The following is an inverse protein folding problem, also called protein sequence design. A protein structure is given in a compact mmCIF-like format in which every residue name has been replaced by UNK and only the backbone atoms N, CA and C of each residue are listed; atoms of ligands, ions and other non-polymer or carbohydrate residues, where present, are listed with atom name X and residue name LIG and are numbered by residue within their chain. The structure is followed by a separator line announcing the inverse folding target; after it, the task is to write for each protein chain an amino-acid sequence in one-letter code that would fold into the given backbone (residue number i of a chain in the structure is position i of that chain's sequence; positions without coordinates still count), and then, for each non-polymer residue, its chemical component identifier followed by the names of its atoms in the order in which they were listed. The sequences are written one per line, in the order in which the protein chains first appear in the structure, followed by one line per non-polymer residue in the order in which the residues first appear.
data_IF_457182494485
#
_entry.id   IF_457182494485
#
_cell.length_a   1.000
_cell.length_b   1.000
_cell.length_c   1.000
_cell.angle_alpha   90.00
_cell.angle_beta   90.00
_cell.angle_gamma   90.00
#
_symmetry.space_group_name_H-M   'P 1'
#
loop_
_entity.id
_entity.type
_entity.pdbx_description
1 polymer ?
#
# COMPACT_ATOMS: atom_id res chain seq x y z
N UNK A 1 26.72 -15.47 4.64
CA UNK A 1 25.34 -14.78 5.53
C UNK A 1 23.89 -15.49 6.04
N UNK A 2 24.22 -16.51 7.12
CA UNK A 2 24.58 -15.95 8.19
C UNK A 2 23.12 -15.60 8.86
N UNK A 3 22.65 -16.95 9.84
CA UNK A 3 21.78 -17.00 10.27
C UNK A 3 20.95 -16.10 11.48
N UNK A 4 21.91 -15.25 11.78
CA UNK A 4 21.51 -13.59 12.61
C UNK A 4 20.16 -13.04 12.56
N UNK A 5 19.86 -13.01 11.20
CA UNK A 5 18.49 -11.99 10.87
C UNK A 5 17.70 -12.96 11.30
N UNK A 6 17.32 -13.94 11.18
CA UNK A 6 16.09 -14.91 11.46
C UNK A 6 15.76 -14.70 13.15
N UNK A 7 16.69 -14.84 13.96
CA UNK A 7 16.83 -14.68 14.96
C UNK A 7 15.56 -12.76 15.49
N UNK A 8 16.07 -12.14 14.87
CA UNK A 8 14.85 -10.77 14.79
C UNK A 8 14.15 -10.76 14.66
N UNK A 9 13.50 -11.69 14.12
CA UNK A 9 11.54 -12.06 13.54
C UNK A 9 11.42 -12.72 14.93
N UNK A 10 12.07 -13.77 15.05
CA UNK A 10 11.33 -14.68 16.46
C UNK A 10 11.25 -14.03 18.20
N UNK A 11 12.19 -12.71 18.33
CA UNK A 11 12.22 -12.22 19.52
C UNK A 11 11.12 -10.90 20.00
N UNK A 12 9.95 -10.52 19.11
CA UNK A 12 9.07 -9.66 19.36
C UNK A 12 8.15 -10.61 20.62
N UNK A 13 8.02 -11.76 20.82
CA UNK A 13 7.06 -12.27 21.40
C UNK A 13 7.06 -12.24 23.49
N UNK A 14 7.02 -11.42 23.96
CA UNK A 14 6.56 -11.42 25.38
C UNK A 14 6.49 -9.58 26.18
N UNK A 15 5.48 -8.50 25.80
CA UNK A 15 4.91 -7.64 26.86
C UNK A 15 2.92 -8.36 26.84
N UNK A 16 2.87 -8.80 27.95
CA UNK A 16 1.58 -8.80 27.86
C UNK A 16 1.35 -8.17 29.19
N UNK A 17 0.18 -7.08 29.02
CA UNK A 17 0.21 -6.06 30.16
C UNK A 17 -1.17 -6.43 30.32
N UNK A 18 -1.67 -6.16 31.34
CA UNK A 18 -3.78 -6.56 31.54
C UNK A 18 -3.77 -5.51 31.22
N UNK A 19 -5.06 -5.70 30.45
CA UNK A 19 -6.63 -5.05 29.95
C UNK A 19 -7.23 -4.61 30.82
N UNK A 20 -6.90 -2.82 31.48
CA UNK A 20 -7.39 -2.33 32.11
C UNK A 20 -8.94 -1.23 31.22
N UNK A 21 -9.94 -1.48 31.31
CA UNK A 21 -11.24 -0.97 31.22
C UNK A 21 -10.66 0.48 30.82
N UNK A 22 -11.28 1.18 29.94
CA UNK A 22 -10.81 2.27 29.74
C UNK A 22 -11.63 3.32 30.59
N UNK A 23 -11.06 5.04 31.34
CA UNK A 23 -11.47 5.43 32.26
C UNK A 23 -12.76 5.93 32.07
N UNK A 24 -13.27 5.86 30.86
CA UNK A 24 -15.19 6.85 30.83
C UNK A 24 -15.66 5.52 31.03
N UNK A 25 -15.39 4.24 30.80
CA UNK A 25 -16.09 3.03 30.77
C UNK A 25 -16.05 2.73 32.05
N UNK A 26 -15.59 3.25 32.85
CA UNK A 26 -15.30 2.92 34.45
C UNK A 26 -15.77 3.88 35.39
N UNK A 27 -16.18 5.35 34.63
CA UNK A 27 -17.43 5.96 35.50
C UNK A 27 -18.94 5.56 35.74
N UNK A 28 -19.32 5.27 36.77
CA UNK A 28 -20.36 5.03 36.94
C UNK A 28 -21.52 6.15 36.82
N UNK A 29 -21.60 7.29 36.34
CA UNK A 29 -22.42 7.94 35.98
C UNK A 29 -22.79 8.05 34.54
N UNK A 30 -21.66 7.68 33.75
CA UNK A 30 -21.66 7.21 32.51
C UNK A 30 -22.50 5.84 31.95
N UNK A 31 -22.54 4.89 32.83
CA UNK A 31 -23.30 3.48 32.88
C UNK A 31 -24.57 3.60 33.05
N UNK A 32 -25.06 4.62 34.17
CA UNK A 32 -26.22 4.94 34.82
C UNK A 32 -26.90 5.66 33.26
N UNK A 33 -26.52 6.57 32.75
CA UNK A 33 -27.46 6.84 31.30
C UNK A 33 -27.42 6.42 30.38
N UNK A 34 -26.57 5.10 30.32
CA UNK A 34 -26.87 4.80 28.93
C UNK A 34 -28.00 3.89 29.60
N UNK A 35 -27.75 2.74 30.32
CA UNK A 35 -29.17 2.28 30.82
C UNK A 35 -30.45 2.95 31.41
N UNK A 36 -30.50 4.60 31.48
CA UNK A 36 -31.67 5.09 31.68
C UNK A 36 -31.98 5.48 30.17
N UNK A 37 -30.88 5.68 29.27
CA UNK A 37 -30.89 6.07 27.89
C UNK A 37 -31.82 5.24 27.16
N UNK A 38 -31.44 3.79 27.22
CA UNK A 38 -31.98 2.42 26.17
C UNK A 38 -33.67 2.11 26.68
N UNK A 39 -33.59 2.80 28.28
CA UNK A 39 -35.13 2.71 28.87
C UNK A 39 -35.81 3.39 28.62
N UNK A 40 -35.43 5.09 27.78
CA UNK A 40 -36.68 5.85 28.12
C UNK A 40 -35.93 6.14 26.92
N UNK A 41 -35.51 5.84 25.63
CA UNK A 41 -35.14 6.68 24.35
C UNK A 41 -34.70 7.59 24.71
N UNK A 42 -34.09 8.64 25.46
CA UNK A 42 -33.94 10.21 25.56
C UNK A 42 -32.75 10.05 26.47
N UNK A 43 -32.14 11.10 26.39
CA UNK A 43 -30.70 11.69 27.29
C UNK A 43 -31.13 13.08 26.90
N UNK A 44 -31.39 13.93 28.58
CA UNK A 44 -31.99 15.24 28.89
C UNK A 44 -33.00 15.82 27.87
N UNK A 45 -32.62 16.61 27.09
CA UNK A 45 -33.79 17.32 26.08
C UNK A 45 -33.96 16.42 24.81
N UNK A 46 -32.87 15.45 24.78
CA UNK A 46 -32.88 14.96 23.07
C UNK A 46 -33.52 13.68 22.85
N UNK A 47 -34.48 13.65 22.00
CA UNK A 47 -35.16 11.93 21.76
C UNK A 47 -34.74 11.61 21.36
N UNK A 48 -34.38 10.45 20.80
CA UNK A 48 -33.85 8.80 20.32
C UNK A 48 -35.14 8.38 19.47
N UNK A 49 -35.76 8.54 18.14
CA UNK A 49 -36.64 8.33 17.81
C UNK A 49 -36.73 6.70 17.62
N UNK A 50 -35.76 6.27 17.01
CA UNK A 50 -35.42 4.48 16.62
C UNK A 50 -35.51 4.02 18.07
N UNK A 51 -35.52 4.39 19.45
CA UNK A 51 -34.84 3.68 20.77
C UNK A 51 -35.91 3.72 21.28
N UNK A 52 -37.19 4.14 20.65
CA UNK A 52 -38.89 4.09 21.04
C UNK A 52 -39.60 2.61 21.04
N UNK A 53 -39.16 1.47 20.45
CA UNK A 53 -39.50 0.55 20.01
C UNK A 53 -39.23 -0.94 20.94
N UNK A 54 -38.96 -0.62 22.19
CA UNK A 54 -39.18 -1.99 23.00
C UNK A 54 -40.47 -1.80 23.98
N UNK A 55 -41.36 -1.71 23.63
CA UNK A 55 -42.36 -1.35 24.62
C UNK A 55 -43.59 -1.88 24.14
N UNK A 56 -43.88 -2.67 23.22
CA UNK A 56 -44.95 -3.44 22.21
C UNK A 56 -44.47 -4.60 21.50
N UNK A 57 -44.13 -5.41 22.10
CA UNK A 57 -44.25 -6.86 21.66
C UNK A 57 -44.79 -7.07 20.31
N UNK A 58 -44.75 -6.27 19.49
CA UNK A 58 -45.13 -6.54 17.95
C UNK A 58 -44.13 -6.93 16.63
N UNK A 59 -43.65 -7.35 16.41
CA UNK A 59 -42.61 -7.53 15.37
C UNK A 59 -42.39 -9.19 14.60
N UNK A 60 -43.76 -9.92 15.01
CA UNK A 60 -43.28 -11.22 14.77
C UNK A 60 -44.25 -11.41 13.47
N UNK A 61 -45.12 -10.45 13.22
CA UNK A 61 -45.73 -10.06 11.93
C UNK A 61 -45.99 -8.68 11.38
N UNK A 62 -44.91 -8.25 11.27
CA UNK A 62 -44.73 -7.53 9.81
C UNK A 62 -44.77 -7.85 8.41
N UNK A 63 -45.50 -7.28 7.54
CA UNK A 63 -45.22 -7.95 5.96
C UNK A 63 -43.51 -7.62 4.96
N UNK A 64 -42.92 -8.37 4.60
CA UNK A 64 -41.63 -7.82 4.15
C UNK A 64 -41.35 -7.29 3.02
N UNK A 65 -42.38 -6.04 2.84
CA UNK A 65 -42.71 -4.80 1.77
C UNK A 65 -42.41 -3.94 3.01
N UNK A 66 -42.71 -3.81 4.84
CA UNK A 66 -42.51 -2.87 5.31
C UNK A 66 -41.00 -2.89 6.35
N UNK A 67 -40.28 -3.67 5.47
CA UNK A 67 -38.56 -3.41 5.70
C UNK A 67 -38.29 -2.01 4.59
N UNK A 68 -37.35 -1.38 6.14
CA UNK A 68 -37.65 -0.15 5.96
C UNK A 68 -35.91 -0.18 4.71
N UNK A 69 -35.71 0.40 3.41
CA UNK A 69 -34.74 0.47 2.56
C UNK A 69 -33.14 0.37 3.09
N UNK A 70 -32.68 -0.49 2.23
CA UNK A 70 -31.22 -0.64 2.86
C UNK A 70 -30.59 0.36 3.39
N UNK A 71 -30.72 1.61 2.29
CA UNK A 71 -30.09 3.42 2.60
C UNK A 71 -30.33 3.83 4.14
N UNK A 72 -31.88 3.52 4.08
CA UNK A 72 -32.42 4.08 5.19
C UNK A 72 -31.62 3.57 6.93
N UNK A 73 -31.64 2.08 7.10
CA UNK A 73 -31.32 1.50 7.82
C UNK A 73 -29.94 1.59 7.90
N UNK A 74 -28.76 2.00 6.99
CA UNK A 74 -27.08 2.25 6.44
C UNK A 74 -27.50 3.55 7.60
N UNK A 75 -28.52 5.02 7.30
CA UNK A 75 -28.76 6.01 8.02
C UNK A 75 -29.01 5.91 9.43
N UNK A 76 -30.03 5.11 9.89
CA UNK A 76 -30.42 5.05 11.33
C UNK A 76 -29.12 4.07 12.13
N UNK A 77 -28.57 5.00 13.58
CA UNK A 77 -28.11 4.21 14.46
C UNK A 77 -28.98 3.17 14.98
N UNK A 78 -28.19 2.77 16.11
CA UNK A 78 -28.68 1.65 17.11
C UNK A 78 -29.36 2.04 18.04
N UNK A 79 -30.25 1.72 18.67
CA UNK A 79 -30.30 2.55 20.09
C UNK A 79 -28.95 2.85 20.74
N UNK A 80 -28.63 1.83 21.33
CA UNK A 80 -27.15 1.72 21.81
C UNK A 80 -26.48 2.46 21.71
N UNK A 81 -25.75 2.05 20.24
CA UNK A 81 -24.66 3.49 19.94
C UNK A 81 -24.69 4.81 19.83
N UNK A 82 -26.19 5.31 19.95
CA UNK A 82 -26.70 6.57 20.22
C UNK A 82 -27.02 6.85 21.69
N UNK A 83 -27.17 5.98 22.35
CA UNK A 83 -26.93 6.16 23.95
C UNK A 83 -25.72 6.50 24.43
N UNK A 84 -24.73 5.24 23.80
CA UNK A 84 -23.68 5.40 24.38
C UNK A 84 -22.76 6.92 24.11
N UNK A 85 -23.27 7.30 22.58
CA UNK A 85 -22.43 8.65 22.44
C UNK A 85 -22.98 9.69 23.20
N UNK A 86 -24.33 10.07 22.80
CA UNK A 86 -25.15 10.89 23.61
C UNK A 86 -24.69 11.29 25.22
N UNK A 87 -24.59 9.89 25.84
CA UNK A 87 -24.39 10.21 27.16
C UNK A 87 -22.83 10.82 27.45
N UNK A 88 -22.00 10.03 26.65
CA UNK A 88 -20.87 10.43 26.29
C UNK A 88 -20.33 11.91 25.94
N UNK A 89 -21.09 12.25 25.32
CA UNK A 89 -20.68 13.73 25.02
C UNK A 89 -21.63 14.81 26.15
N UNK A 90 -22.39 13.98 26.76
CA UNK A 90 -22.79 14.40 28.10
C UNK A 90 -21.87 14.94 29.72
N UNK A 91 -21.54 13.52 29.64
CA UNK A 91 -20.13 13.37 30.72
C UNK A 91 -18.71 14.26 30.46
N UNK A 92 -18.57 14.97 29.18
CA UNK A 92 -17.34 15.19 28.10
C UNK A 92 -18.15 16.57 28.79
N UNK A 93 -19.04 17.31 28.28
CA UNK A 93 -19.20 18.68 28.29
C UNK A 93 -19.03 18.58 30.06
N UNK A 94 -19.24 17.92 30.76
CA UNK A 94 -19.75 18.40 32.49
C UNK A 94 -18.06 18.42 32.66
N UNK A 95 -17.32 17.27 32.16
CA UNK A 95 -15.82 17.49 32.75
C UNK A 95 -14.79 18.56 32.50
N UNK A 96 -15.32 19.34 30.87
CA UNK A 96 -15.01 20.46 30.34
C UNK A 96 -15.20 21.58 30.88
N UNK A 97 -16.70 21.85 31.58
CA UNK A 97 -16.69 22.74 32.46
C UNK A 97 -16.14 22.30 34.00
N UNK A 98 -15.77 21.51 34.14
CA UNK A 98 -14.87 21.69 35.96
C UNK A 98 -13.42 21.52 35.36
N UNK A 99 -13.02 21.94 33.80
CA UNK A 99 -11.72 22.12 33.38
C UNK A 99 -11.09 20.89 33.31
N UNK A 100 -11.44 19.37 33.28
CA UNK A 100 -10.88 18.45 33.38
C UNK A 100 -10.36 17.82 31.84
N UNK A 101 -9.46 16.91 31.70
CA UNK A 101 -9.15 16.54 30.60
C UNK A 101 -10.08 15.10 30.21
N UNK A 102 -10.23 15.40 28.62
CA UNK A 102 -10.93 14.38 27.67
C UNK A 102 -10.74 12.77 28.44
N UNK A 103 -11.31 11.75 28.69
CA UNK A 103 -11.00 10.47 28.70
C UNK A 103 -12.03 9.60 27.19
N UNK A 104 -11.02 8.28 27.46
CA UNK A 104 -11.98 7.22 26.31
C UNK A 104 -13.01 6.96 26.31
N UNK A 105 -13.47 6.45 25.99
CA UNK A 105 -14.59 5.62 26.06
C UNK A 105 -14.63 4.07 25.08
N UNK A 106 -14.95 3.53 25.42
CA UNK A 106 -14.32 2.22 24.49
C UNK A 106 -13.27 1.95 23.90
N UNK A 107 -11.90 2.29 24.41
CA UNK A 107 -11.07 2.64 23.56
C UNK A 107 -10.96 4.12 22.54
N UNK A 108 -12.00 4.77 22.32
CA UNK A 108 -12.09 5.67 21.54
C UNK A 108 -12.22 7.30 22.01
N UNK A 109 -11.81 7.91 21.17
CA UNK A 109 -12.10 9.69 21.39
C UNK A 109 -12.85 10.34 21.62
N UNK A 110 -13.68 11.16 22.50
CA UNK A 110 -15.19 12.23 22.19
C UNK A 110 -14.97 12.56 20.77
N UNK A 111 -15.56 12.35 19.59
CA UNK A 111 -15.99 12.69 18.72
C UNK A 111 -16.95 13.77 18.20
N UNK A 112 -17.15 14.46 17.84
CA UNK A 112 -18.39 15.97 17.53
C UNK A 112 -18.53 15.20 16.18
N UNK A 113 -19.68 14.88 15.59
CA UNK A 113 -20.53 13.85 14.72
C UNK A 113 -20.95 15.58 14.16
N UNK A 114 -20.73 15.00 12.69
CA UNK A 114 -21.67 15.69 11.36
C UNK A 114 -22.19 15.07 10.75
N UNK A 115 -23.94 15.33 10.90
CA UNK A 115 -24.87 14.44 10.23
C UNK A 115 -24.34 12.99 10.17
N UNK A 116 -23.69 12.71 9.39
CA UNK A 116 -23.49 11.21 9.07
C UNK A 116 -22.39 10.41 9.30
N UNK A 117 -21.19 11.97 9.42
CA UNK A 117 -19.99 11.05 9.70
C UNK A 117 -19.26 11.34 10.93
N UNK A 118 -18.85 10.23 11.46
CA UNK A 118 -18.15 9.85 12.71
C UNK A 118 -17.11 10.79 13.02
N UNK A 119 -16.00 10.80 12.04
CA UNK A 119 -14.96 11.25 12.20
C UNK A 119 -14.61 12.09 11.01
N UNK A 120 -14.89 13.33 10.66
CA UNK A 120 -15.81 13.91 9.42
C UNK A 120 -13.79 13.83 8.73
N UNK A 121 -13.02 14.84 9.63
CA UNK A 121 -11.41 15.08 8.82
C UNK A 121 -11.07 13.64 8.12
N UNK A 122 -10.98 12.87 9.36
CA UNK A 122 -10.36 11.40 8.97
C UNK A 122 -11.24 10.39 7.60
N UNK A 123 -11.76 11.06 7.84
CA UNK A 123 -13.21 10.01 6.63
C UNK A 123 -12.49 11.06 5.24
N UNK A 124 -12.44 11.85 5.25
CA UNK A 124 -11.94 12.56 4.00
C UNK A 124 -10.41 12.46 3.82
N UNK A 125 -9.28 12.43 4.79
CA UNK A 125 -8.51 12.32 4.24
C UNK A 125 -7.49 11.39 3.81
N UNK A 126 -8.79 10.45 4.38
CA UNK A 126 -9.14 8.35 3.89
C UNK A 126 -9.18 8.55 2.40
N UNK A 127 -10.21 9.65 2.28
CA UNK A 127 -10.76 9.69 0.70
C UNK A 127 -9.88 10.28 -0.43
N UNK A 128 -8.88 10.86 0.30
CA UNK A 128 -7.81 12.18 -0.52
C UNK A 128 -6.68 11.24 -0.64
N UNK A 129 -6.47 9.91 0.39
CA UNK A 129 -5.57 9.56 0.14
C UNK A 129 -5.51 8.42 -0.97
N UNK A 130 -7.08 8.17 -0.45
CA UNK A 130 -7.25 6.59 -1.75
C UNK A 130 -7.12 7.10 -3.49
N UNK A 131 -7.84 8.50 -3.32
CA UNK A 131 -7.72 9.48 -4.40
C UNK A 131 -5.77 9.04 -5.50
N UNK A 132 -4.71 9.83 -4.17
CA UNK A 132 -3.95 9.64 -5.01
C UNK A 132 -3.15 8.60 -4.65
N UNK A 133 -3.33 7.47 -3.90
CA UNK A 133 -3.15 5.99 -4.32
C UNK A 133 -3.51 5.57 -5.24
N UNK A 134 -4.63 5.57 -6.30
CA UNK A 134 -5.23 5.26 -7.11
C UNK A 134 -4.55 6.49 -8.46
N UNK A 135 -4.05 7.62 -8.19
CA UNK A 135 -3.58 8.21 -9.61
C UNK A 135 -1.99 8.23 -9.39
N UNK A 136 -1.71 7.44 -8.25
CA UNK A 136 -0.03 6.88 -8.72
C UNK A 136 -0.32 5.30 -9.17
N UNK A 137 -0.81 4.70 -8.90
CA UNK A 137 -0.60 3.13 -9.31
C UNK A 137 -1.51 3.49 -10.78
N UNK A 138 -1.97 4.01 -11.11
CA UNK A 138 -2.32 4.15 -12.59
C UNK A 138 -1.44 5.10 -13.40
N UNK A 139 -0.62 5.65 -12.98
CA UNK A 139 0.63 6.28 -13.46
C UNK A 139 1.51 5.21 -13.68
N UNK A 140 1.90 4.48 -12.96
CA UNK A 140 2.73 3.22 -12.94
C UNK A 140 2.48 2.36 -13.76
N UNK A 141 1.33 2.19 -14.03
CA UNK A 141 0.55 1.03 -14.52
C UNK A 141 0.56 1.69 -16.36
N UNK A 142 0.42 2.75 -16.65
CA UNK A 142 0.50 3.81 -17.98
C UNK A 142 1.91 3.77 -18.12
N UNK A 143 2.61 3.75 -17.34
CA UNK A 143 4.23 3.64 -17.84
C UNK A 143 4.89 2.14 -17.97
N UNK A 144 4.72 1.12 -17.26
CA UNK A 144 5.05 0.11 -17.48
C UNK A 144 4.24 -0.50 -18.65
N UNK A 145 3.55 -0.74 -19.24
CA UNK A 145 2.58 -0.90 -20.12
C UNK A 145 2.60 -0.36 -21.26
N UNK A 146 2.32 0.83 -21.11
CA UNK A 146 2.45 1.84 -22.76
C UNK A 146 3.57 2.65 -23.33
N UNK A 147 4.42 3.16 -22.18
CA UNK A 147 5.28 4.08 -22.45
C UNK A 147 6.88 3.29 -22.20
N UNK A 148 7.41 2.33 -21.25
CA UNK A 148 8.20 1.42 -21.45
C UNK A 148 8.22 0.23 -22.49
N UNK A 149 9.52 -0.08 -23.02
CA UNK A 149 9.27 -1.11 -24.14
C UNK A 149 8.60 -2.85 -23.15
N UNK A 150 8.09 -3.48 -23.87
CA UNK A 150 7.88 -4.54 -23.28
C UNK A 150 9.24 -5.86 -23.75
N UNK A 151 9.24 -6.87 -23.30
CA UNK A 151 10.01 -8.18 -23.61
C UNK A 151 9.56 -9.05 -25.17
N UNK A 152 10.50 -8.86 -26.15
CA UNK A 152 9.40 -9.48 -27.45
C UNK A 152 8.76 -10.67 -27.29
N UNK A 153 9.46 -11.34 -26.63
CA UNK A 153 8.97 -13.32 -26.48
C UNK A 153 7.81 -13.32 -25.79
N UNK A 154 7.72 -12.46 -24.93
CA UNK A 154 6.46 -12.85 -23.66
C UNK A 154 5.63 -12.10 -22.74
N UNK A 155 5.77 -10.56 -23.82
CA UNK A 155 5.04 -9.56 -23.85
C UNK A 155 5.02 -9.00 -22.13
N UNK A 156 5.98 -9.05 -21.65
CA UNK A 156 6.26 -8.93 -20.08
C UNK A 156 6.93 -7.64 -19.97
N UNK A 157 7.14 -7.12 -18.64
CA UNK A 157 7.54 -5.77 -18.40
C UNK A 157 9.03 -6.18 -18.11
N UNK A 158 9.99 -5.63 -18.62
CA UNK A 158 11.64 -5.49 -17.72
C UNK A 158 11.53 -5.61 -16.31
N UNK A 159 10.64 -4.55 -15.70
CA UNK A 159 10.86 -4.54 -14.22
C UNK A 159 10.24 -6.06 -13.68
N UNK A 160 10.86 -6.43 -12.44
CA UNK A 160 11.12 -7.79 -12.47
C UNK A 160 10.27 -7.41 -10.53
N UNK A 161 9.40 -6.11 -10.80
CA UNK A 161 9.03 -6.00 -9.22
C UNK A 161 7.33 -5.71 -9.57
N UNK A 162 7.01 -5.50 -11.23
CA UNK A 162 5.91 -5.23 -11.59
C UNK A 162 4.38 -6.03 -11.01
N UNK A 163 4.62 -7.14 -10.95
CA UNK A 163 3.30 -7.87 -10.46
C UNK A 163 3.26 -7.21 -8.65
N UNK A 164 3.96 -7.18 -7.94
CA UNK A 164 4.28 -6.71 -6.50
C UNK A 164 3.88 -5.25 -6.38
N UNK A 165 3.85 -4.66 -7.40
CA UNK A 165 3.37 -2.96 -7.31
C UNK A 165 1.48 -2.59 -7.90
N UNK A 166 1.44 -3.90 -8.56
CA UNK A 166 0.22 -3.99 -8.75
C UNK A 166 -0.63 -4.52 -7.75
N UNK A 167 0.01 -5.51 -7.10
CA UNK A 167 -1.14 -6.24 -5.54
C UNK A 167 -1.16 -5.35 -4.66
N UNK A 168 0.35 -4.18 -4.50
CA UNK A 168 0.46 -3.29 -3.76
C UNK A 168 -0.90 -2.25 -3.83
N UNK A 169 -0.72 -1.92 -4.85
CA UNK A 169 -1.66 -0.89 -5.38
C UNK A 169 -3.26 -1.01 -5.12
N UNK A 170 -3.85 -2.22 -5.44
CA UNK A 170 -4.71 -2.93 -5.04
C UNK A 170 -5.07 -3.13 -3.69
N UNK A 171 -4.50 -3.35 -3.02
CA UNK A 171 -4.35 -3.48 -1.41
C UNK A 171 -4.45 -2.28 -0.73
N UNK A 172 -3.62 -0.93 -1.37
CA UNK A 172 -3.67 0.26 -0.66
C UNK A 172 -4.85 0.46 -1.24
N UNK A 173 -5.39 0.66 -2.39
CA UNK A 173 -7.16 1.08 -2.45
C UNK A 173 -8.12 0.65 -1.96
N UNK A 174 -7.83 -0.82 -1.41
CA UNK A 174 -9.10 -1.34 -0.74
C UNK A 174 -8.81 -1.10 1.04
N UNK A 175 -7.78 -1.00 1.40
CA UNK A 175 -7.52 -0.31 3.20
C UNK A 175 -7.82 1.29 2.66
N UNK A 176 -7.41 2.35 1.71
CA UNK A 176 -8.19 3.32 2.12
C UNK A 176 -9.89 3.52 2.36
N UNK A 177 -9.87 2.36 0.87
CA UNK A 177 -11.52 2.86 0.78
C UNK A 177 -12.18 2.06 2.02
N UNK A 178 -11.92 1.32 2.75
CA UNK A 178 -12.40 0.64 4.25
C UNK A 178 -12.20 1.92 5.41
N UNK A 179 -11.34 1.99 5.30
CA UNK A 179 -10.64 3.42 6.18
C UNK A 179 -11.53 4.81 6.19
N UNK A 180 -11.83 5.19 4.62
CA UNK A 180 -12.97 6.55 5.01
C UNK A 180 -14.26 5.66 4.87
N UNK A 181 -15.39 4.54 4.61
CA UNK A 181 -15.87 4.04 4.91
C UNK A 181 -16.06 4.18 6.79
N UNK A 182 -15.18 3.45 7.12
CA UNK A 182 -14.68 3.26 8.22
C UNK A 182 -15.28 4.41 9.61
N UNK A 183 -14.58 5.39 9.00
CA UNK A 183 -14.57 6.99 9.57
C UNK A 183 -16.04 8.03 9.30
N UNK A 184 -16.47 7.26 8.08
CA UNK A 184 -17.93 8.07 7.63
C UNK A 184 -18.56 6.95 9.07
N UNK A 185 -18.79 5.91 8.72
CA UNK A 185 -19.85 5.27 9.88
C UNK A 185 -19.06 3.54 10.44
N UNK A 186 -19.04 3.84 11.82
CA UNK A 186 -18.55 2.58 12.36
C UNK A 186 -19.64 1.84 12.64
N UNK A 187 -19.59 0.27 12.51
CA UNK A 187 -19.90 -0.75 12.91
C UNK A 187 -19.58 -1.78 13.17
N UNK A 188 -19.37 -2.82 13.54
CA UNK A 188 -18.26 -3.93 13.76
C UNK A 188 -18.36 -4.71 12.45
N UNK A 189 -18.80 -4.22 11.62
CA UNK A 189 -18.41 -5.47 10.26
C UNK A 189 -17.24 -4.28 9.64
N UNK A 190 -17.60 -3.33 9.25
CA UNK A 190 -16.49 -1.69 9.21
C UNK A 190 -15.33 -1.94 9.44
N UNK A 191 -15.37 -2.08 10.62
CA UNK A 191 -14.27 -1.85 12.01
C UNK A 191 -13.51 -2.57 11.61
N UNK A 192 -14.09 -4.30 11.42
CA UNK A 192 -13.61 -5.35 11.21
C UNK A 192 -13.06 -5.44 10.10
N UNK A 193 -13.35 -5.00 8.73
CA UNK A 193 -13.02 -4.84 7.30
C UNK A 193 -11.69 -3.68 7.40
N UNK A 194 -12.19 -2.69 7.93
CA UNK A 194 -10.65 -1.67 8.12
C UNK A 194 -9.43 -2.31 8.60
N UNK A 195 -9.78 -3.16 9.47
CA UNK A 195 -8.37 -3.10 10.40
C UNK A 195 -8.04 -4.59 9.40
N UNK A 196 -9.04 -5.04 8.95
CA UNK A 196 -8.62 -6.13 8.11
C UNK A 196 -7.36 -5.72 7.02
N UNK A 197 -7.84 -5.03 6.12
CA UNK A 197 -7.41 -4.37 4.72
C UNK A 197 -6.13 -3.44 5.42
N UNK A 198 -6.09 -3.15 6.18
CA UNK A 198 -4.93 -2.02 6.83
C UNK A 198 -3.71 -2.88 7.12
N UNK A 199 -4.16 -4.08 7.82
CA UNK A 199 -2.95 -5.39 8.20
C UNK A 199 -2.58 -6.03 6.86
N UNK A 200 -3.55 -5.81 5.93
CA UNK A 200 -3.45 -7.03 4.81
C UNK A 200 -2.34 -5.70 4.04
N UNK A 201 -2.54 -4.67 3.81
CA UNK A 201 -1.95 -3.47 2.89
C UNK A 201 -0.46 -3.20 3.55
N UNK A 202 -0.17 -3.09 5.33
CA UNK A 202 1.02 -2.77 6.15
C UNK A 202 2.10 -4.32 5.53
N UNK A 203 0.90 -5.38 5.90
CA UNK A 203 1.41 -6.67 5.91
C UNK A 203 2.68 -6.82 4.64
N UNK A 204 1.57 -6.98 3.46
CA UNK A 204 1.85 -7.23 2.08
C UNK A 204 3.06 -5.67 1.61
N UNK A 205 2.84 -4.72 2.07
CA UNK A 205 3.95 -3.51 1.88
C UNK A 205 5.44 -3.92 2.75
N UNK A 206 5.36 -5.19 4.09
CA UNK A 206 6.81 -5.40 4.73
C UNK A 206 7.51 -6.42 3.78
N UNK A 207 6.57 -7.05 3.34
CA UNK A 207 6.86 -8.66 2.29
C UNK A 207 7.87 -7.52 0.84
N UNK A 208 6.69 -6.76 0.38
CA UNK A 208 7.93 -5.94 -0.62
C UNK A 208 8.99 -5.39 -0.27
N UNK A 209 9.33 -4.43 0.76
CA UNK A 209 9.93 -4.25 1.24
C UNK A 209 11.68 -4.84 1.50
N UNK A 210 11.21 -6.01 2.12
CA UNK A 210 12.01 -7.07 2.44
C UNK A 210 12.68 -7.40 0.35
N UNK A 211 11.81 -7.89 0.15
CA UNK A 211 11.91 -8.55 -1.57
C UNK A 211 12.93 -7.52 -2.20
N UNK A 212 12.59 -6.19 -1.84
CA UNK A 212 12.92 -4.89 -2.66
C UNK A 212 14.50 -4.72 -2.30
N UNK A 213 14.32 -4.17 -0.46
CA UNK A 213 15.82 -4.63 -0.03
C UNK A 213 17.02 -5.34 -0.15
N UNK A 214 16.80 -6.44 -0.44
CA UNK A 214 17.29 -8.17 -0.73
C UNK A 214 17.37 -7.95 -2.17
N UNK A 215 17.02 -7.06 -3.05
CA UNK A 215 16.89 -7.51 -4.30
C UNK A 215 16.96 -8.62 -4.92
N UNK A 216 15.55 -9.27 -4.71
CA UNK A 216 15.30 -11.03 -4.57
C UNK A 216 14.25 -11.36 -6.08
N UNK A 217 15.17 -11.29 -6.87
CA UNK A 217 14.78 -11.87 -7.94
C UNK A 217 14.03 -12.68 -8.75
N UNK A 218 14.44 -13.85 -8.36
CA UNK A 218 13.92 -15.01 -8.68
C UNK A 218 12.38 -15.61 -8.20
N UNK A 219 11.91 -15.66 -8.82
CA UNK A 219 10.17 -16.09 -8.05
C UNK A 219 10.53 -17.03 -7.25
N UNK A 220 11.15 -18.19 -7.37
CA UNK A 220 11.22 -19.70 -6.19
C UNK A 220 11.60 -18.71 -4.70
N UNK A 221 12.26 -17.70 -5.06
CA UNK A 221 13.17 -17.36 -3.62
C UNK A 221 11.87 -16.41 -2.61
N UNK A 222 11.39 -15.76 -4.06
CA UNK A 222 10.13 -14.52 -3.85
C UNK A 222 9.04 -15.53 -2.83
N UNK A 223 8.67 -16.53 -3.36
CA UNK A 223 7.61 -17.17 -2.65
C UNK A 223 8.18 -17.68 -1.53
N UNK A 224 9.26 -18.43 -0.98
CA UNK A 224 9.86 -18.94 -0.53
C UNK A 224 9.72 -17.79 0.96
N UNK A 225 10.12 -16.21 0.37
CA UNK A 225 10.25 -15.39 1.77
C UNK A 225 8.96 -14.95 2.02
N UNK A 226 7.95 -14.92 0.81
CA UNK A 226 6.79 -14.36 1.20
C UNK A 226 5.53 -14.92 1.97
N UNK A 227 5.53 -16.50 1.82
CA UNK A 227 4.84 -17.50 2.07
C UNK A 227 5.02 -17.91 3.86
N UNK A 228 5.97 -17.78 4.04
CA UNK A 228 5.53 -17.19 5.93
C UNK A 228 5.09 -15.61 6.47
N UNK A 229 5.50 -15.23 5.92
CA UNK A 229 4.79 -13.96 6.12
C UNK A 229 3.23 -13.46 5.40
N UNK A 230 3.12 -13.94 4.54
CA UNK A 230 1.72 -14.38 4.05
C UNK A 230 0.88 -15.08 5.21
N UNK A 231 1.30 -16.60 5.98
CA UNK A 231 0.81 -17.40 6.60
C UNK A 231 0.26 -16.66 7.85
N UNK A 232 1.59 -15.73 8.60
CA UNK A 232 1.20 -15.00 9.89
C UNK A 232 0.49 -14.32 8.99
N UNK A 233 0.02 -13.26 8.38
CA UNK A 233 -0.64 -12.35 7.64
C UNK A 233 -2.27 -12.78 7.49
N UNK A 234 -2.12 -13.66 7.03
CA UNK A 234 -3.84 -14.60 6.60
C UNK A 234 -4.26 -14.82 8.28
N UNK A 235 -3.55 -15.44 9.03
CA UNK A 235 -3.65 -15.86 10.47
C UNK A 235 -3.77 -15.16 11.51
N UNK A 236 -3.06 -13.53 10.96
CA UNK A 236 -3.61 -12.53 12.32
C UNK A 236 -5.34 -11.80 11.50
N UNK A 237 -5.11 -11.82 10.27
CA UNK A 237 -6.54 -11.36 9.77
C UNK A 237 -8.00 -12.31 10.16
N UNK A 238 -7.91 -13.15 10.19
CA UNK A 238 -8.57 -14.46 10.27
C UNK A 238 -8.48 -14.43 12.03
N UNK A 239 -7.80 -14.11 12.94
CA UNK A 239 -7.81 -13.59 14.59
C UNK A 239 -8.89 -12.72 14.23
N UNK A 240 -8.67 -11.46 13.93
CA UNK A 240 -9.47 -10.22 13.99
C UNK A 240 -10.79 -9.95 13.64
N UNK A 241 -11.40 -11.52 12.67
CA UNK A 241 -12.74 -11.56 12.03
C UNK A 241 -12.98 -12.20 12.79
N UNK A 242 -13.03 -13.44 13.39
CA UNK A 242 -13.47 -14.72 13.71
C UNK A 242 -13.74 -14.51 15.51
N UNK A 243 -12.53 -13.82 16.23
CA UNK A 243 -12.37 -13.30 17.35
C UNK A 243 -13.12 -12.28 17.62
N UNK A 244 -13.53 -11.70 19.33
CA UNK A 244 -13.58 -10.65 19.98
C UNK A 244 -12.01 -9.91 19.53
N UNK A 245 -12.54 -8.92 18.53
CA UNK A 245 -11.26 -8.01 17.98
C UNK A 245 -10.53 -6.97 18.99
N UNK A 246 -9.52 -7.60 18.99
CA UNK A 246 -8.08 -7.16 20.27
C UNK A 246 -7.58 -6.12 19.40
N UNK A 247 -7.77 -4.80 19.57
CA UNK A 247 -7.52 -3.39 19.36
C UNK A 247 -5.95 -3.02 19.76
N UNK A 248 -5.95 -3.35 21.29
CA UNK A 248 -4.21 -3.45 21.52
C UNK A 248 -3.02 -4.47 20.80
N UNK A 249 -3.56 -5.83 20.48
CA UNK A 249 -2.98 -6.69 20.23
C UNK A 249 -2.91 -6.27 18.55
N UNK A 250 -3.83 -5.90 17.65
CA UNK A 250 -3.45 -5.34 16.30
C UNK A 250 -2.60 -4.48 16.43
N UNK A 251 -2.84 -3.50 17.28
CA UNK A 251 -1.77 -2.05 17.35
C UNK A 251 -0.13 -2.66 17.50
N UNK A 252 0.36 -3.59 18.38
CA UNK A 252 1.28 -3.69 18.73
C UNK A 252 1.92 -4.21 17.52
N UNK A 253 0.89 -4.88 16.40
CA UNK A 253 1.47 -6.11 15.36
C UNK A 253 1.22 -4.91 13.98
N UNK A 254 0.69 -4.23 13.74
CA UNK A 254 0.90 -2.96 12.84
C UNK A 254 2.25 -2.25 13.47
N UNK A 255 2.24 -1.97 14.14
CA UNK A 255 3.57 -1.17 14.41
C UNK A 255 4.82 -1.57 14.51
N UNK A 256 4.75 -2.54 14.61
CA UNK A 256 6.02 -3.91 14.49
C UNK A 256 6.54 -4.02 13.10
N UNK A 257 5.60 -4.12 12.59
CA UNK A 257 5.82 -4.36 10.89
C UNK A 257 5.86 -2.89 10.36
N UNK A 258 5.16 -1.79 10.89
CA UNK A 258 5.80 -0.15 10.46
C UNK A 258 6.98 0.01 10.85
N UNK A 259 7.75 -0.51 11.88
CA UNK A 259 9.23 -0.18 12.05
C UNK A 259 9.96 -1.36 11.21
N UNK A 260 9.43 -2.42 10.95
CA UNK A 260 10.11 -3.06 10.19
C UNK A 260 10.38 -2.92 8.48
N UNK A 261 9.59 -1.82 8.51
CA UNK A 261 9.81 -1.22 6.94
C UNK A 261 10.46 -0.23 6.86
N UNK A 262 10.16 0.66 7.87
CA UNK A 262 11.50 1.93 8.19
C UNK A 262 12.35 1.37 8.17
N UNK A 263 13.18 0.93 8.85
CA UNK A 263 14.48 0.16 9.12
C UNK A 263 14.83 -0.52 7.62
N UNK A 264 13.63 -1.30 7.08
CA UNK A 264 14.55 -2.13 5.78
C UNK A 264 14.47 -1.01 4.42
N UNK A 265 13.64 0.00 4.36
CA UNK A 265 13.82 1.28 3.41
C UNK A 265 14.96 1.91 4.10
N UNK A 266 15.02 2.26 5.46
CA UNK A 266 16.60 2.98 5.90
C UNK A 266 17.76 2.43 5.29
N UNK A 267 18.21 1.09 5.37
CA UNK A 267 18.91 0.17 4.66
C UNK A 267 19.01 -0.02 2.97
N UNK A 268 18.12 0.09 2.93
CA UNK A 268 18.12 0.07 1.03
C UNK A 268 18.29 1.70 0.89
N UNK A 269 17.84 3.15 0.99
CA UNK A 269 17.89 4.23 0.99
C UNK A 269 19.60 4.32 1.28
N UNK A 270 20.48 3.93 2.26
CA UNK A 270 21.37 4.04 2.81
C UNK A 270 22.55 3.24 1.96
N UNK A 271 22.50 2.20 1.74
CA UNK A 271 23.21 1.10 1.09
C UNK A 271 23.26 1.46 -0.91
N UNK A 272 22.09 1.81 -1.10
CA UNK A 272 21.48 1.96 -2.55
C UNK A 272 22.04 3.30 -3.41
N UNK A 273 22.76 3.20 -4.67
CA UNK A 273 23.10 4.99 -5.10
C UNK A 273 21.89 4.92 -6.17
N UNK A 274 20.74 4.83 -5.86
CA UNK A 274 19.51 5.36 -6.86
C UNK A 274 19.15 6.49 -6.83
N UNK A 275 19.03 7.24 -7.84
CA UNK A 275 19.05 8.62 -8.20
C UNK A 275 17.69 9.18 -7.17
N UNK A 276 16.83 8.43 -7.25
CA UNK A 276 15.50 8.93 -5.88
C UNK A 276 15.74 8.62 -4.63
N UNK A 277 16.34 8.26 -3.76
CA UNK A 277 17.06 7.78 -2.58
C UNK A 277 16.44 8.92 -1.79
N UNK A 278 16.74 9.99 -1.98
CA UNK A 278 16.04 11.16 -1.27
C UNK A 278 14.46 11.01 -0.94
N UNK A 279 14.11 11.05 -2.20
CA UNK A 279 12.46 10.53 -1.39
C UNK A 279 11.96 9.09 -0.81
N UNK A 280 12.67 8.41 -1.11
CA UNK A 280 12.94 7.10 0.04
C UNK A 280 13.29 7.46 1.81
N UNK A 281 14.07 8.58 1.92
CA UNK A 281 14.31 9.53 2.89
C UNK A 281 13.36 9.87 3.50
N UNK A 282 12.92 10.97 2.73
CA UNK A 282 11.50 11.45 2.81
C UNK A 282 10.34 10.57 3.78
N UNK A 283 10.23 9.57 2.90
CA UNK A 283 9.59 8.57 3.54
C UNK A 283 9.41 7.69 4.78
N UNK A 284 11.02 7.39 4.87
CA UNK A 284 11.45 6.88 5.76
C UNK A 284 11.15 7.82 7.60
N UNK A 285 11.51 9.24 7.74
CA UNK A 285 10.97 10.27 8.26
C UNK A 285 9.84 10.32 8.56
N UNK A 286 9.07 10.26 7.40
CA UNK A 286 7.34 10.84 7.50
C UNK A 286 6.80 9.89 8.00
N UNK A 287 6.90 7.94 7.45
CA UNK A 287 7.15 7.23 8.20
C UNK A 287 7.26 6.58 9.47
N UNK A 288 8.66 7.65 10.22
CA UNK A 288 8.66 7.12 11.37
C UNK A 288 8.06 8.14 12.41
N UNK A 289 7.75 9.84 11.83
CA UNK A 289 7.02 10.49 12.20
C UNK A 289 5.25 9.88 12.64
N UNK A 290 4.69 9.19 11.21
CA UNK A 290 3.34 8.51 11.50
C UNK A 290 3.20 7.60 12.65
N UNK A 291 4.63 6.88 12.50
CA UNK A 291 4.45 5.42 13.96
C UNK A 291 3.96 6.50 15.18
N UNK A 292 4.68 7.60 15.37
CA UNK A 292 4.83 8.74 16.36
C UNK A 292 3.69 9.37 16.85
N UNK A 293 2.96 9.71 15.92
CA UNK A 293 1.88 10.34 16.05
C UNK A 293 0.82 9.09 16.51
N UNK A 294 0.63 8.09 15.68
CA UNK A 294 0.15 6.85 16.26
C UNK A 294 -0.19 6.85 17.64
N UNK A 295 1.35 6.59 18.18
CA UNK A 295 1.60 6.83 19.85
C UNK A 295 0.89 7.32 20.19
N UNK A 296 1.13 8.64 20.10
CA UNK A 296 1.12 9.41 20.56
C UNK A 296 -0.29 9.75 21.12
N UNK A 297 -1.44 9.76 20.52
CA UNK A 297 -2.72 8.99 20.88
C UNK A 297 -3.30 10.27 21.15
N UNK A 298 -3.34 11.62 21.15
CA UNK A 298 -4.15 12.60 22.11
C UNK A 298 -5.74 12.94 21.79
N UNK A 299 -6.32 13.80 22.57
CA UNK A 299 -7.48 13.76 22.36
C UNK A 299 -8.15 15.00 21.14
N UNK A 300 -9.01 14.55 20.11
CA UNK A 300 -9.64 15.96 19.62
C UNK A 300 -9.18 16.83 19.59
N UNK A 301 -8.45 17.98 19.26
CA UNK A 301 -8.58 19.17 19.07
C UNK A 301 -10.22 19.86 18.68
N UNK A 302 -10.91 20.64 19.19
CA UNK A 302 -12.00 21.17 19.40
C UNK A 302 -13.04 19.96 18.49
N UNK A 303 -12.69 19.13 19.21
CA UNK A 303 -13.93 17.36 18.52
C UNK A 303 -13.66 17.37 17.33
N UNK A 304 -12.79 17.52 16.77
CA UNK A 304 -12.55 17.25 15.18
C UNK A 304 -11.32 16.53 14.61
N UNK A 305 -10.19 16.75 15.30
CA UNK A 305 -8.84 16.50 15.11
C UNK A 305 -8.16 16.18 15.75
N UNK A 306 -7.50 14.65 15.92
CA UNK A 306 -6.98 14.00 16.83
C UNK A 306 -5.50 13.36 16.31
N UNK A 307 -4.49 12.85 17.03
CA UNK A 307 -3.16 12.10 16.23
C UNK A 307 -4.12 11.29 15.43
N UNK A 308 -4.88 10.81 14.77
CA UNK A 308 -4.86 9.84 13.77
C UNK A 308 -5.46 10.38 13.01
N UNK A 309 -6.36 11.57 12.82
CA UNK A 309 -6.43 12.39 11.55
C UNK A 309 -5.14 12.63 11.19
N UNK A 310 -4.16 13.47 12.05
CA UNK A 310 -3.22 14.02 11.58
C UNK A 310 -1.93 12.92 10.95
N UNK A 311 -2.40 11.60 11.37
CA UNK A 311 -1.56 10.33 10.60
C UNK A 311 -2.03 9.76 9.80
N UNK A 312 -2.79 10.31 9.33
CA UNK A 312 -4.22 10.39 7.86
C UNK A 312 -3.50 11.63 6.85
N UNK A 313 -3.13 12.81 7.20
CA UNK A 313 -2.95 13.87 6.55
C UNK A 313 -1.44 13.87 6.04
N UNK A 314 -0.62 12.67 7.14
CA UNK A 314 0.84 12.48 7.05
C UNK A 314 0.97 11.77 5.84
N UNK A 315 0.00 10.76 5.71
CA UNK A 315 -0.04 9.58 4.90
C UNK A 315 -0.32 10.22 3.30
N UNK A 316 -1.15 11.42 2.96
CA UNK A 316 -0.96 12.18 1.35
C UNK A 316 -0.07 12.54 0.97
N UNK A 317 1.11 13.19 1.29
CA UNK A 317 2.02 13.55 0.66
C UNK A 317 3.16 12.19 0.44
N UNK A 318 3.32 11.68 1.53
CA UNK A 318 3.88 10.37 1.56
C UNK A 318 3.57 9.12 0.54
N UNK A 319 2.36 9.25 -0.01
CA UNK A 319 1.74 8.47 -1.16
C UNK A 319 2.29 9.07 -2.21
N UNK A 320 2.47 9.91 -2.28
CA UNK A 320 2.59 10.57 -3.83
C UNK A 320 4.23 10.63 -3.87
N UNK A 321 5.13 10.69 -2.94
CA UNK A 321 6.32 10.40 -2.61
C UNK A 321 6.74 9.01 -3.14
N UNK A 322 6.00 8.05 -2.62
CA UNK A 322 5.87 6.47 -3.25
C UNK A 322 6.01 6.26 -4.37
N UNK A 323 4.18 6.99 -5.02
CA UNK A 323 4.50 6.54 -6.05
C UNK A 323 5.74 7.38 -7.15
N UNK A 324 5.78 8.23 -7.02
CA UNK A 324 7.05 9.07 -7.75
C UNK A 324 8.16 8.44 -7.35
N UNK A 325 8.53 7.23 -6.66
CA UNK A 325 9.73 6.89 -6.50
C UNK A 325 9.55 5.01 -7.35
N UNK A 326 8.36 4.53 -7.19
CA UNK A 326 8.10 3.74 -7.73
C UNK A 326 8.37 4.26 -9.10
N UNK A 327 7.38 5.04 -9.59
CA UNK A 327 7.60 5.46 -10.76
C UNK A 327 8.95 5.81 -11.68
N UNK A 328 9.89 6.05 -11.56
CA UNK A 328 11.79 6.24 -11.48
C UNK A 328 12.08 4.80 -10.98
N UNK A 329 11.96 4.27 -9.98
CA UNK A 329 11.96 2.93 -9.91
C UNK A 329 12.47 2.30 -11.23
N UNK A 330 11.20 1.59 -11.93
CA UNK A 330 10.79 1.48 -12.81
C UNK A 330 11.94 1.85 -13.75
N UNK A 331 11.57 3.10 -14.03
CA UNK A 331 12.33 3.30 -15.36
C UNK A 331 13.85 3.30 -15.45
N UNK A 332 14.39 3.49 -13.99
CA UNK A 332 15.62 3.39 -13.95
C UNK A 332 15.92 1.97 -13.93
N UNK A 333 15.19 1.05 -13.65
CA UNK A 333 15.84 -0.85 -13.69
C UNK A 333 15.84 -0.65 -15.21
N UNK A 334 14.27 -0.61 -15.62
CA UNK A 334 14.55 -0.99 -17.36
C UNK A 334 15.08 -0.51 -17.98
N UNK A 335 15.88 1.07 -17.81
CA UNK A 335 16.76 1.37 -18.53
C UNK A 335 18.52 0.68 -18.46
N UNK A 336 18.48 0.24 -17.27
CA UNK A 336 19.83 -0.52 -17.09
C UNK A 336 19.94 -1.73 -17.51
N UNK A 337 18.58 -2.81 -17.26
CA UNK A 337 18.87 -3.59 -18.14
C UNK A 337 18.57 -3.67 -19.48
N UNK A 338 17.86 -2.75 -20.36
CA UNK A 338 18.09 -2.21 -21.79
C UNK A 338 19.78 -1.92 -22.50
N UNK A 339 20.05 -1.43 -21.19
CA UNK A 339 21.61 -1.19 -21.31
C UNK A 339 22.34 -1.89 -21.65
N UNK A 340 22.61 -3.45 -20.59
CA UNK A 340 23.43 -4.46 -20.56
C UNK A 340 22.50 -5.13 -21.70
N UNK A 341 21.40 -5.23 -21.50
CA UNK A 341 21.32 -5.96 -23.58
C UNK A 341 21.77 -6.46 -24.53
N UNK A 342 21.68 -4.49 -25.00
CA UNK A 342 22.50 -3.55 -26.12
C UNK A 342 23.64 -4.06 -25.69
N UNK A 343 24.69 -3.86 -24.63
CA UNK A 343 25.98 -4.09 -24.77
C UNK A 343 26.46 -5.72 -25.07
N UNK A 344 25.60 -6.43 -24.68
CA UNK A 344 25.92 -7.47 -24.74
C UNK A 344 25.53 -8.02 -26.06
N UNK A 345 24.64 -7.54 -27.08
CA UNK A 345 24.10 -7.77 -28.15
C UNK A 345 25.57 -7.41 -29.04
N UNK A 346 26.11 -5.93 -28.81
CA UNK A 346 27.10 -5.55 -29.42
C UNK A 346 28.52 -6.26 -29.26
N UNK A 347 28.86 -6.73 -27.96
CA UNK A 347 29.92 -7.89 -28.10
C UNK A 347 29.94 -9.23 -28.65
N UNK A 348 28.71 -9.51 -28.48
CA UNK A 348 28.31 -10.65 -29.39
C UNK A 348 28.67 -10.48 -30.99
N UNK A 349 28.52 -9.41 -31.28
CA UNK A 349 28.31 -9.45 -33.01
C UNK A 349 29.69 -8.84 -33.05
N UNK A 350 30.55 -8.17 -32.13
CA UNK A 350 31.76 -7.86 -32.29
C UNK A 350 32.38 -9.26 -32.48
N UNK A 351 32.52 -9.72 -31.43
CA UNK A 351 32.88 -11.36 -31.47
C UNK A 351 32.86 -12.22 -32.73
N UNK A 352 31.74 -12.37 -33.22
CA UNK A 352 30.99 -12.71 -34.61
C UNK A 352 31.89 -12.58 -35.36
N UNK A 353 31.72 -11.13 -35.74
CA UNK A 353 32.44 -10.99 -37.12
C UNK A 353 33.99 -10.64 -36.90
N UNK A 354 34.96 -10.94 -35.49
CA UNK A 354 36.27 -11.28 -35.46
C UNK A 354 36.36 -12.67 -36.50
N UNK A 355 35.42 -13.54 -35.48
CA UNK A 355 35.41 -15.13 -35.46
C UNK A 355 35.76 -15.55 -36.98
N UNK A 356 34.79 -14.76 -38.00
CA UNK A 356 34.48 -14.75 -39.24
C UNK A 356 35.52 -14.63 -40.26
N UNK A 357 36.30 -13.03 -39.66
CA UNK A 357 37.60 -12.31 -40.32
C UNK A 357 38.86 -13.79 -40.14
N UNK A 358 38.76 -14.33 -39.23
CA UNK A 358 39.87 -15.31 -38.64
C UNK A 358 39.34 -16.95 -39.34
N UNK A 359 38.09 -17.16 -39.56
CA UNK A 359 38.38 -18.23 -40.58
C UNK A 359 38.74 -18.04 -42.12
N UNK A 360 38.13 -16.47 -42.54
CA UNK A 360 38.70 -16.19 -43.74
C UNK A 360 39.75 -16.31 -44.35
N UNK A 361 40.67 -15.78 -43.06
CA UNK A 361 41.91 -15.29 -42.77
C UNK A 361 42.60 -17.12 -42.88
N UNK A 362 42.42 -17.79 -42.61
CA UNK A 362 42.82 -19.23 -42.49
C UNK A 362 42.72 -20.21 -43.14
N UNK A 363 41.16 -19.75 -44.44
CA UNK A 363 41.01 -20.17 -45.68
C UNK A 363 41.71 -19.88 -46.60
N UNK A 364 42.36 -18.49 -46.57
CA UNK A 364 42.95 -17.61 -47.18
C UNK A 364 44.93 -18.34 -47.34
N UNK A 365 44.55 -18.44 -46.23
CA UNK A 365 46.41 -19.13 -46.07
C UNK A 365 46.62 -20.74 -46.28
N UNK A 366 45.08 -21.42 -46.94
CA UNK A 366 45.31 -22.79 -46.70
C UNK A 366 44.67 -23.10 -48.68
N UNK A 367 44.55 -22.18 -48.73
CA UNK A 367 43.65 -22.19 -50.53
C UNK A 367 44.46 -20.79 -51.36
N UNK A 368 45.51 -20.45 -51.49
CA UNK A 368 45.80 -19.08 -52.18
C UNK A 368 45.62 -19.06 -53.60
N UNK A 369 45.27 -19.99 -54.55
CA UNK A 369 44.91 -20.36 -55.90
C UNK A 369 43.06 -20.26 -56.13
N UNK A 370 42.66 -20.42 -54.79
CA UNK A 370 41.13 -20.45 -55.20
C UNK A 370 40.25 -19.07 -55.87
N UNK A 371 41.18 -18.05 -56.13
CA UNK A 371 40.55 -16.90 -56.50
C UNK A 371 40.42 -16.82 -57.95
N UNK A 372 40.82 -17.51 -58.75
CA UNK A 372 40.41 -17.31 -60.30
C UNK A 372 39.25 -17.17 -60.67
N UNK A 373 37.86 -17.83 -59.88
CA UNK A 373 36.79 -17.51 -59.99
C UNK A 373 35.46 -16.72 -59.73
N UNK A 374 35.03 -15.94 -60.54
CA UNK A 374 34.25 -14.92 -60.31
C UNK A 374 33.19 -14.40 -59.56
N UNK A 375 32.92 -15.78 -58.43
CA UNK A 375 32.03 -15.81 -57.36
C UNK A 375 32.74 -14.94 -56.18
N UNK A 376 33.74 -14.92 -56.28
CA UNK A 376 34.85 -14.12 -54.86
C UNK A 376 34.82 -12.48 -55.08
N UNK A 377 34.73 -11.93 -56.28
CA UNK A 377 34.30 -10.55 -56.17
C UNK A 377 32.81 -9.90 -55.32
N UNK A 378 31.89 -10.52 -55.77
CA UNK A 378 30.50 -10.42 -55.17
C UNK A 378 30.35 -10.70 -53.67
N UNK A 379 31.25 -11.49 -52.88
CA UNK A 379 30.97 -12.05 -51.54
C UNK A 379 31.86 -10.79 -50.95
N UNK A 380 33.07 -10.39 -51.91
CA UNK A 380 33.80 -9.37 -51.00
C UNK A 380 33.37 -7.90 -51.19
N UNK A 381 32.39 -7.44 -52.45
CA UNK A 381 31.35 -6.61 -52.31
C UNK A 381 30.62 -6.51 -51.11
N UNK A 382 29.83 -7.65 -50.71
CA UNK A 382 28.90 -7.92 -49.91
C UNK A 382 29.27 -7.84 -48.74
N UNK A 383 30.90 -8.25 -48.53
CA UNK A 383 31.73 -7.67 -47.51
C UNK A 383 31.81 -6.13 -47.00
N UNK A 384 31.70 -5.70 -47.94
CA UNK A 384 32.10 -3.99 -47.89
C UNK A 384 30.88 -3.46 -48.40
N UNK A 385 29.88 -3.59 -48.63
CA UNK A 385 28.42 -3.35 -48.32
C UNK A 385 27.79 -3.59 -47.02
N UNK A 386 27.97 -4.63 -46.36
CA UNK A 386 27.61 -5.23 -45.07
C UNK A 386 28.44 -4.30 -43.81
N UNK A 387 29.85 -3.50 -44.31
CA UNK A 387 30.63 -2.83 -43.09
C UNK A 387 30.05 -1.42 -43.44
N UNK A 388 29.63 -0.92 -44.97
CA UNK A 388 28.78 0.45 -44.95
C UNK A 388 27.26 0.33 -44.14
N UNK A 389 26.81 -0.54 -44.29
CA UNK A 389 25.40 -0.98 -43.32
C UNK A 389 25.94 -0.79 -42.18
N UNK A 390 26.67 -0.97 -41.59
CA UNK A 390 26.89 -1.59 -39.97
C UNK A 390 27.22 0.28 -39.68
N UNK A 391 28.09 1.08 -40.46
CA UNK A 391 27.82 2.37 -40.46
C UNK A 391 26.79 3.47 -40.79
N UNK A 392 25.96 2.60 -41.36
CA UNK A 392 24.78 3.69 -41.82
C UNK A 392 24.01 3.52 -40.27
N UNK A 393 23.61 2.37 -39.70
CA UNK A 393 23.58 2.36 -38.39
C UNK A 393 23.85 2.69 -36.85
N UNK A 394 25.30 3.34 -37.63
CA UNK A 394 26.14 4.50 -36.82
C UNK A 394 25.42 5.66 -36.63
N UNK A 395 24.29 6.27 -37.62
CA UNK A 395 24.17 7.45 -37.35
C UNK A 395 22.81 7.82 -36.47
N UNK A 396 22.88 8.97 -36.11
CA UNK A 396 22.09 9.33 -35.26
C UNK A 396 20.42 9.63 -35.75
N UNK A 397 20.64 9.84 -36.82
CA UNK A 397 18.89 9.86 -37.65
C UNK A 397 18.58 9.43 -38.48
N UNK A 398 18.88 8.10 -38.54
CA UNK A 398 17.75 6.77 -39.72
C UNK A 398 16.79 6.27 -38.15
N UNK A 399 17.08 6.26 -37.00
CA UNK A 399 16.40 6.02 -36.15
C UNK A 399 14.85 6.55 -35.43
N UNK A 400 15.02 8.07 -35.95
CA UNK A 400 13.63 8.34 -35.75
C UNK A 400 12.46 8.47 -37.02
N UNK A 401 12.86 8.05 -38.59
CA UNK A 401 11.67 8.41 -38.93
C UNK A 401 11.20 6.90 -39.33
N UNK A 402 11.43 5.89 -38.63
CA UNK A 402 10.96 4.60 -38.57
C UNK A 402 10.03 4.07 -37.29
N UNK A 403 9.97 4.93 -36.52
CA UNK A 403 9.00 5.44 -35.29
C UNK A 403 7.58 5.80 -35.59
N UNK A 404 7.67 6.77 -36.54
CA UNK A 404 6.86 7.62 -36.43
C UNK A 404 5.84 6.76 -37.46
N UNK A 405 6.35 5.62 -38.44
CA UNK A 405 5.18 5.19 -39.65
C UNK A 405 4.59 3.99 -39.03
N UNK A 406 4.69 3.56 -37.92
CA UNK A 406 4.13 2.27 -37.13
C UNK A 406 2.80 2.72 -36.34
N UNK A 407 2.28 3.90 -36.18
CA UNK A 407 1.07 4.26 -35.63
C UNK A 407 0.37 5.37 -36.71
N UNK A 408 -0.02 4.49 -37.58
CA UNK A 408 -1.58 5.33 -38.37
C UNK A 408 -2.41 3.83 -38.00
#
# INVERSE_FOLDING_TARGET
MDRCWLLVIFLFGCIFGATDASEGDADPLYRVCIEQCEKMGSVGDISIQHCQFLSDGVLADSPWYMQEPLYVQWKQWNCRSDCQYFCMMQREKEREALGLRPVKYYGKWPFKRSSVLQEPVSAVLSALTLVVQFNGWLSFFLLSYYKLPLRPHSGRTYYEYTCLWHIYGLLSMNAWFWGAIYHTRCFDLTEKLDHSSSVALIGFALILAVLRTFNVKTEASRVMIAAPLLAFLTTHILYLNFYELDHELNMKVCIAMGIGQVLLWSVWAGVTRHPSRFKIWAVVIGGAMAIFLELYDFPPFKGYVDSHALWHATNIPLAYLWWSFVYEDVEFRTSAIMKKARQHSRFCATSFVVFVMHLLELCWQQHPTMLKQPCTAELLNASTEWVISIRALRSPLYYVSSQVSAKT
#
